data_IF_492610462375
#
_entry.id   IF_492610462375
#
_cell.length_a   1.000
_cell.length_b   1.000
_cell.length_c   1.000
_cell.angle_alpha   90.00
_cell.angle_beta   90.00
_cell.angle_gamma   90.00
#
_symmetry.space_group_name_H-M   'P 1'
#
loop_
_entity.id
_entity.type
_entity.pdbx_description
1 polymer ?
#
# COMPACT_ATOMS: atom_id res chain seq x y z
N UNK A 1 -28.72 3.31 -2.92
CA UNK A 1 -27.39 3.21 -2.86
C UNK A 1 -26.81 1.96 -3.52
N UNK A 2 -25.92 2.40 -4.56
CA UNK A 2 -24.97 0.05 -4.90
C UNK A 2 -24.89 0.15 -3.78
N UNK A 3 -24.51 -1.03 -3.61
CA UNK A 3 -23.75 -1.91 -2.64
C UNK A 3 -22.61 -1.74 -3.24
N UNK A 4 -21.40 -2.35 -2.57
CA UNK A 4 -19.68 -2.54 -3.16
C UNK A 4 -19.60 -3.49 -3.58
N UNK A 5 -19.59 -3.99 -5.05
CA UNK A 5 -19.39 -4.44 -5.57
C UNK A 5 -17.89 -5.26 -5.35
N UNK A 6 -17.57 -7.01 -5.53
CA UNK A 6 -16.15 -7.50 -5.61
C UNK A 6 -16.04 -8.47 -6.22
N UNK A 7 -15.20 -8.95 -7.05
CA UNK A 7 -14.82 -9.86 -7.92
C UNK A 7 -13.38 -10.01 -8.48
N UNK A 8 -13.00 -11.24 -8.86
CA UNK A 8 -11.53 -11.57 -9.62
C UNK A 8 -11.51 -11.14 -11.09
N UNK A 9 -10.47 -10.19 -11.13
CA UNK A 9 -9.88 -9.79 -12.82
C UNK A 9 -8.50 -9.97 -12.96
N UNK A 10 -8.59 -10.84 -14.58
CA UNK A 10 -7.36 -11.44 -14.80
C UNK A 10 -6.33 -10.19 -15.36
N UNK A 11 -5.04 -9.93 -15.08
CA UNK A 11 -4.27 -8.65 -15.22
C UNK A 11 -3.09 -9.27 -15.25
N UNK A 12 -2.32 -8.44 -16.12
CA UNK A 12 -0.34 -8.56 -16.24
C UNK A 12 -0.25 -10.46 -15.44
N UNK A 13 -0.87 -11.12 -16.01
CA UNK A 13 -0.46 -12.57 -15.53
C UNK A 13 -0.83 -13.14 -14.30
N UNK A 14 -1.60 -12.57 -13.25
CA UNK A 14 -2.05 -12.58 -12.05
C UNK A 14 -3.89 -12.16 -12.17
N UNK A 15 -4.37 -12.57 -11.36
CA UNK A 15 -5.45 -12.58 -10.61
C UNK A 15 -5.29 -11.45 -9.88
N UNK A 16 -5.88 -10.37 -9.63
CA UNK A 16 -6.42 -9.07 -8.85
C UNK A 16 -8.23 -9.36 -8.03
N UNK A 17 -8.06 -9.38 -7.17
CA UNK A 17 -9.35 -8.80 -6.42
C UNK A 17 -9.61 -7.88 -6.64
N UNK A 18 -11.23 -7.03 -7.10
CA UNK A 18 -11.27 -5.51 -7.07
C UNK A 18 -12.28 -5.44 -6.10
N UNK A 19 -12.70 -4.41 -5.55
CA UNK A 19 -13.63 -3.82 -4.71
C UNK A 19 -14.08 -2.57 -5.55
N UNK A 20 -15.31 -2.58 -6.54
CA UNK A 20 -15.95 -1.48 -6.88
C UNK A 20 -17.13 -1.10 -6.40
N UNK A 21 -17.40 0.39 -7.01
CA UNK A 21 -18.90 1.15 -6.36
C UNK A 21 -18.76 2.13 -7.25
N UNK A 22 -20.17 2.00 -8.30
CA UNK A 22 -20.61 3.58 -9.04
C UNK A 22 -20.41 3.53 -10.29
N UNK A 23 -20.81 4.55 -11.42
CA UNK A 23 -20.77 4.04 -12.77
C UNK A 23 -20.09 5.73 -13.05
N UNK A 24 -19.51 5.98 -14.11
CA UNK A 24 -18.70 6.60 -14.94
C UNK A 24 -17.66 6.61 -14.97
N UNK A 25 -16.57 8.06 -15.11
CA UNK A 25 -15.12 7.96 -15.46
C UNK A 25 -14.56 7.25 -13.86
N UNK A 26 -13.57 6.43 -14.87
CA UNK A 26 -12.61 5.47 -13.57
C UNK A 26 -11.96 6.36 -12.92
N UNK A 27 -11.69 5.94 -11.59
CA UNK A 27 -10.79 6.38 -10.17
C UNK A 27 -10.67 5.01 -9.84
N UNK A 28 -9.24 4.70 -9.90
CA UNK A 28 -8.17 3.53 -9.54
C UNK A 28 -7.34 4.12 -8.03
N UNK A 29 -8.07 3.28 -7.08
CA UNK A 29 -7.51 3.65 -5.58
C UNK A 29 -6.61 2.44 -5.44
N UNK A 30 -5.36 2.83 -4.63
CA UNK A 30 -4.34 1.91 -4.52
C UNK A 30 -3.40 1.42 -2.77
N UNK A 31 -4.13 0.89 -2.59
CA UNK A 31 -3.72 1.09 -0.93
C UNK A 31 -2.41 0.54 -1.05
N UNK A 32 -1.88 0.95 0.35
CA UNK A 32 -0.23 0.73 1.15
C UNK A 32 -0.43 -0.34 1.85
N UNK A 33 1.06 -0.39 2.93
CA UNK A 33 1.00 -1.56 3.74
C UNK A 33 0.61 -1.05 4.86
N UNK A 34 0.05 -1.81 5.74
CA UNK A 34 -0.46 -3.48 5.58
C UNK A 34 -1.71 -2.90 5.30
N UNK A 35 -2.32 -2.84 4.14
CA UNK A 35 -3.78 -2.24 4.05
C UNK A 35 -4.37 -3.70 3.00
N UNK A 36 -5.51 -3.28 2.70
CA UNK A 36 -6.23 -3.70 1.61
C UNK A 36 -7.17 -2.74 0.71
N UNK A 37 -7.81 -2.85 -0.15
CA UNK A 37 -9.45 -2.27 -0.70
C UNK A 37 -10.02 -1.82 0.35
N UNK A 38 -9.86 -2.42 1.59
CA UNK A 38 -11.10 -1.69 2.64
C UNK A 38 -10.72 -0.98 3.51
N UNK A 39 -9.29 -0.39 3.13
CA UNK A 39 -8.38 1.09 3.64
C UNK A 39 -9.47 2.36 2.53
N UNK A 40 -9.96 1.94 1.63
CA UNK A 40 -10.95 2.96 0.58
C UNK A 40 -12.07 2.66 1.11
N UNK A 41 -13.20 2.26 1.50
CA UNK A 41 -14.08 1.85 1.61
C UNK A 41 -15.15 3.32 2.03
N UNK A 42 -14.80 4.20 2.58
CA UNK A 42 -15.59 5.18 2.25
C UNK A 42 -14.82 5.98 1.20
N UNK A 43 -13.68 5.92 0.63
CA UNK A 43 -13.99 6.95 -0.57
C UNK A 43 -14.35 6.04 -2.26
N UNK A 44 -14.84 4.81 -1.71
CA UNK A 44 -15.57 4.14 -2.95
C UNK A 44 -16.80 4.84 -2.96
N UNK A 45 -17.55 5.23 -2.05
CA UNK A 45 -18.43 5.69 -1.49
C UNK A 45 -18.81 6.72 -1.99
N UNK A 46 -18.21 7.30 -1.30
CA UNK A 46 -18.00 8.59 -1.74
C UNK A 46 -17.70 9.31 -3.53
N UNK A 47 -16.76 8.52 -3.88
CA UNK A 47 -16.52 8.44 -4.93
C UNK A 47 -17.76 8.07 -5.84
N UNK A 48 -17.89 6.97 -5.31
CA UNK A 48 -19.80 6.55 -6.36
C UNK A 48 -21.06 7.55 -6.36
N UNK A 49 -21.20 8.38 -5.28
CA UNK A 49 -22.23 9.25 -4.89
C UNK A 49 -21.84 10.67 -5.61
N UNK A 50 -20.68 11.09 -6.00
CA UNK A 50 -20.16 11.94 -7.41
C UNK A 50 -19.86 11.33 -8.42
N UNK A 51 -20.80 10.38 -9.00
CA UNK A 51 -20.69 10.19 -10.44
C UNK A 51 -19.52 9.37 -10.75
N UNK A 52 -18.51 9.14 -10.51
CA UNK A 52 -17.67 8.53 -10.96
C UNK A 52 -17.70 6.73 -10.59
N UNK A 53 -16.99 5.66 -11.42
CA UNK A 53 -16.65 4.67 -10.83
C UNK A 53 -15.30 4.49 -10.43
N UNK A 54 -15.64 4.31 -8.75
CA UNK A 54 -14.24 4.21 -8.27
C UNK A 54 -13.59 2.19 -7.86
N UNK A 55 -12.91 2.21 -8.16
CA UNK A 55 -12.45 0.42 -8.26
C UNK A 55 -10.84 0.83 -6.91
N UNK A 56 -11.15 0.02 -6.25
CA UNK A 56 -9.70 0.04 -5.17
C UNK A 56 -9.92 -1.55 -5.15
N UNK A 57 -8.68 -1.79 -6.03
CA UNK A 57 -7.93 -3.49 -5.96
C UNK A 57 -6.94 -4.00 -4.86
N UNK A 58 -7.40 -5.24 -4.41
CA UNK A 58 -6.15 -5.55 -3.49
C UNK A 58 -4.92 -5.55 -4.31
N UNK A 59 -3.83 -4.87 -3.86
CA UNK A 59 -3.09 -4.90 -4.85
C UNK A 59 -1.78 -6.62 -4.40
N UNK A 60 -1.17 -6.84 -5.66
CA UNK A 60 -0.56 -7.48 -5.87
C UNK A 60 0.17 -8.22 -4.52
N UNK A 61 -0.06 -9.42 -4.17
CA UNK A 61 0.77 -9.60 -2.78
C UNK A 61 -0.06 -9.97 -1.48
N UNK A 62 -1.37 -8.94 -2.07
CA UNK A 62 -2.19 -8.73 -0.61
C UNK A 62 -3.81 -9.00 -0.38
N UNK A 63 -4.52 -9.43 0.70
CA UNK A 63 -5.56 -9.62 0.62
C UNK A 63 -6.16 -10.92 -0.40
N UNK A 64 -7.16 -10.73 -1.19
CA UNK A 64 -7.68 -11.71 -1.84
C UNK A 64 -6.50 -12.18 -3.09
N UNK A 65 -6.07 -10.89 -3.71
CA UNK A 65 -4.68 -11.17 -5.18
C UNK A 65 -3.61 -12.44 -5.12
N UNK A 66 -3.26 -12.62 -6.09
CA UNK A 66 -2.46 -13.53 -5.77
C UNK A 66 -1.07 -13.22 -5.42
N UNK A 67 -0.72 -14.16 -4.92
CA UNK A 67 0.51 -13.30 -4.44
C UNK A 67 1.74 -14.53 -4.87
N UNK A 68 2.49 -14.31 -5.99
CA UNK A 68 3.57 -14.99 -7.14
C UNK A 68 5.22 -15.56 -5.57
N UNK A 69 5.28 -16.36 -5.70
CA UNK A 69 6.53 -16.71 -5.03
C UNK A 69 7.75 -16.49 -5.30
N UNK A 70 7.86 -15.71 -6.24
CA UNK A 70 9.01 -15.18 -7.04
C UNK A 70 9.38 -13.44 -7.14
N UNK A 71 10.11 -12.96 -6.00
CA UNK A 71 10.20 -11.73 -5.72
C UNK A 71 10.47 -10.98 -6.92
N UNK A 72 11.13 -11.21 -8.11
CA UNK A 72 10.90 -10.29 -8.78
C UNK A 72 9.95 -9.77 -9.96
N UNK A 73 8.97 -10.81 -9.74
CA UNK A 73 7.61 -10.31 -9.96
C UNK A 73 6.73 -9.06 -8.82
N UNK A 74 7.78 -8.39 -8.21
CA UNK A 74 6.84 -7.29 -7.37
C UNK A 74 8.04 -5.98 -7.51
N UNK A 75 8.21 -5.90 -8.96
CA UNK A 75 9.15 -4.46 -9.45
C UNK A 75 7.56 -3.80 -9.30
N UNK A 76 8.23 -2.47 -9.13
CA UNK A 76 7.57 -1.01 -9.55
C UNK A 76 6.69 -1.32 -10.88
N UNK A 77 7.14 -1.71 -12.12
CA UNK A 77 6.85 -2.17 -13.57
C UNK A 77 5.36 -3.26 -13.71
N UNK A 78 5.77 -4.06 -12.41
CA UNK A 78 4.55 -5.09 -12.53
C UNK A 78 3.71 -4.81 -11.79
N UNK A 79 3.56 -3.91 -11.19
CA UNK A 79 2.82 -3.15 -10.31
C UNK A 79 2.06 -2.14 -10.97
N UNK A 80 2.45 -1.52 -11.94
CA UNK A 80 1.69 -0.33 -12.51
C UNK A 80 1.38 -1.37 -13.79
N UNK A 81 1.75 -2.36 -13.96
CA UNK A 81 1.52 -3.27 -15.17
C UNK A 81 0.20 -3.60 -14.99
N UNK A 82 0.00 -4.01 -13.69
CA UNK A 82 -1.45 -4.31 -12.91
C UNK A 82 -2.32 -3.45 -12.75
N UNK A 83 -2.08 -2.24 -12.71
CA UNK A 83 -2.63 -0.79 -13.19
C UNK A 83 -3.16 -0.96 -14.49
N UNK A 84 -2.66 -1.14 -15.63
CA UNK A 84 -2.87 -0.74 -17.06
C UNK A 84 -4.01 -2.49 -17.20
N UNK A 85 -3.41 -3.29 -16.95
CA UNK A 85 -4.22 -4.34 -17.07
C UNK A 85 -5.54 -4.54 -16.47
N UNK A 86 -5.28 -3.06 -15.78
CA UNK A 86 -6.93 -3.31 -14.89
C UNK A 86 -8.21 -2.66 -15.55
N UNK A 87 -7.69 -1.60 -16.39
CA UNK A 87 -8.03 -0.08 -17.11
C UNK A 87 -8.74 -1.36 -18.30
N UNK A 88 -7.55 -2.13 -19.13
CA UNK A 88 -7.68 -2.65 -20.17
C UNK A 88 -9.24 -4.09 -19.83
N UNK A 89 -8.95 -4.07 -18.51
CA UNK A 89 -10.70 -5.57 -18.25
C UNK A 89 -11.20 -4.74 -17.77
N UNK A 90 -11.69 -3.77 -17.77
CA UNK A 90 -12.72 -2.95 -17.21
C UNK A 90 -13.27 -1.89 -18.27
N UNK A 91 -12.89 -1.76 -19.61
CA UNK A 91 -12.84 -1.61 -21.23
C UNK A 91 -12.47 0.08 -20.83
N UNK A 92 -11.45 0.35 -20.23
CA UNK A 92 -11.07 2.05 -19.63
C UNK A 92 -10.38 2.58 -20.15
N UNK A 93 -10.41 3.59 -21.31
CA UNK A 93 -9.50 3.96 -22.10
C UNK A 93 -8.54 4.73 -21.09
N UNK A 94 -8.90 5.44 -20.23
CA UNK A 94 -8.30 6.23 -19.32
C UNK A 94 -8.76 6.57 -17.95
N UNK A 95 -7.77 6.46 -16.68
CA UNK A 95 -8.40 6.74 -15.35
C UNK A 95 -7.84 7.62 -14.32
N UNK A 96 -8.44 8.15 -13.77
CA UNK A 96 -7.44 8.97 -12.37
C UNK A 96 -6.88 8.10 -11.13
N UNK A 97 -5.84 8.12 -11.20
CA UNK A 97 -5.24 7.00 -10.07
C UNK A 97 -4.82 7.85 -8.72
N UNK A 98 -5.36 7.20 -7.63
CA UNK A 98 -4.84 7.45 -6.43
C UNK A 98 -3.97 6.56 -5.71
N UNK A 99 -3.18 7.13 -5.33
CA UNK A 99 -2.41 5.58 -3.80
C UNK A 99 -2.02 6.80 -2.68
N UNK A 100 -2.06 5.82 -1.65
CA UNK A 100 -1.99 6.01 -0.37
C UNK A 100 -0.40 5.10 0.20
N UNK A 101 0.72 5.73 1.35
CA UNK A 101 1.72 4.99 1.21
C UNK A 101 2.44 4.05 0.62
N UNK A 102 2.72 2.49 -0.09
CA UNK A 102 3.27 2.01 -0.88
C UNK A 102 2.41 2.20 -2.54
N UNK A 103 1.00 2.25 -2.00
CA UNK A 103 0.86 2.77 -3.37
C UNK A 103 0.13 4.01 -4.03
N UNK A 104 0.90 5.21 -3.32
CA UNK A 104 1.58 6.34 -3.86
C UNK A 104 2.59 6.12 -5.01
N UNK A 105 3.77 5.26 -4.97
CA UNK A 105 4.89 4.92 -5.51
C UNK A 105 4.23 4.20 -6.95
N UNK A 106 2.99 3.78 -6.53
CA UNK A 106 2.12 3.04 -7.39
C UNK A 106 1.71 3.53 -9.02
N UNK A 107 0.80 4.90 -8.36
CA UNK A 107 0.27 6.07 -8.48
C UNK A 107 0.64 7.03 -9.12
N UNK A 108 1.93 7.41 -8.73
CA UNK A 108 3.40 8.51 -9.46
C UNK A 108 3.70 8.02 -10.63
N UNK A 109 4.22 6.48 -10.98
CA UNK A 109 4.97 5.66 -11.57
C UNK A 109 3.98 5.11 -12.84
N UNK A 110 2.56 4.95 -12.71
CA UNK A 110 1.59 5.13 -13.29
C UNK A 110 1.34 6.26 -14.12
N UNK A 111 0.71 7.31 -13.73
CA UNK A 111 1.14 8.49 -14.47
C UNK A 111 2.37 8.76 -15.04
N UNK A 112 3.65 8.89 -14.63
CA UNK A 112 4.74 9.23 -15.45
C UNK A 112 4.96 8.02 -16.86
N UNK A 113 5.03 6.39 -16.25
CA UNK A 113 5.00 5.69 -17.43
C UNK A 113 3.77 5.67 -18.39
N UNK A 114 2.55 5.98 -17.90
CA UNK A 114 1.64 6.02 -18.89
C UNK A 114 0.40 6.85 -18.47
N UNK A 115 1.27 8.33 -19.24
CA UNK A 115 0.34 9.63 -19.23
C UNK A 115 -0.77 9.43 -20.06
N UNK A 116 -0.95 8.67 -20.89
CA UNK A 116 -1.59 8.17 -21.86
C UNK A 116 -3.05 7.11 -21.25
N UNK A 117 -2.54 6.58 -20.28
CA UNK A 117 -3.30 5.91 -19.60
C UNK A 117 -4.24 6.90 -18.60
N UNK A 118 -3.41 7.57 -17.93
CA UNK A 118 -3.71 8.13 -16.19
C UNK A 118 -3.53 9.69 -16.34
N UNK A 119 -4.97 10.00 -16.73
CA UNK A 119 -4.66 11.80 -16.83
C UNK A 119 -4.76 12.29 -15.85
N UNK A 120 -4.93 11.51 -14.24
CA UNK A 120 -4.41 12.54 -13.34
C UNK A 120 -3.92 11.59 -12.56
N UNK A 121 -3.46 12.28 -11.01
CA UNK A 121 -2.71 11.17 -9.95
C UNK A 121 -2.66 12.38 -8.55
N UNK A 122 -3.30 11.52 -7.71
CA UNK A 122 -3.92 11.55 -6.32
C UNK A 122 -2.44 11.46 -4.98
N UNK A 123 -1.52 11.86 -4.64
CA UNK A 123 -0.24 11.04 -3.97
C UNK A 123 -1.08 11.27 -2.68
N UNK A 124 -1.25 10.41 -2.10
CA UNK A 124 -1.12 10.27 -0.23
C UNK A 124 -0.32 9.57 0.83
N UNK A 125 0.27 10.61 1.56
CA UNK A 125 1.44 10.59 2.65
C UNK A 125 3.27 10.05 2.32
N UNK A 126 3.10 9.62 0.61
CA UNK A 126 4.25 9.72 -0.19
C UNK A 126 4.79 10.36 -1.08
N UNK A 127 5.09 11.40 -1.43
CA UNK A 127 5.55 12.40 -2.35
C UNK A 127 6.13 11.76 -3.31
N UNK A 128 6.04 12.33 -4.70
CA UNK A 128 6.84 11.55 -5.91
C UNK A 128 8.45 11.81 -5.92
N UNK A 129 9.65 10.97 -5.75
CA UNK A 129 10.43 10.73 -6.21
C UNK A 129 11.31 10.63 -6.99
N UNK A 130 12.18 11.39 -7.88
CA UNK A 130 12.84 10.98 -9.41
C UNK A 130 13.67 10.41 -8.36
N UNK A 131 13.75 9.61 -9.78
CA UNK A 131 15.35 7.88 -9.70
C UNK A 131 16.39 8.93 -9.05
N UNK A 132 16.90 8.08 -8.19
CA UNK A 132 18.64 8.95 -7.89
C UNK A 132 19.56 7.71 -8.56
N UNK A 133 20.84 8.47 -8.48
CA UNK A 133 22.19 7.68 -8.58
C UNK A 133 22.18 6.80 -7.79
N UNK A 134 21.98 6.72 -6.48
CA UNK A 134 22.22 5.58 -5.45
C UNK A 134 21.05 4.78 -5.52
N UNK A 135 20.96 3.33 -5.17
CA UNK A 135 19.50 2.61 -4.51
C UNK A 135 19.55 3.11 -2.77
N UNK A 136 18.22 3.27 -3.11
CA UNK A 136 17.31 3.67 -1.73
C UNK A 136 18.01 3.11 -0.60
N UNK A 137 17.88 1.70 -0.25
CA UNK A 137 18.28 1.02 0.85
C UNK A 137 20.15 1.71 0.83
N UNK A 138 20.63 2.32 -0.01
CA UNK A 138 22.03 2.64 0.48
C UNK A 138 22.19 3.20 1.33
N UNK A 139 20.72 4.39 1.21
CA UNK A 139 21.04 5.92 2.01
C UNK A 139 20.02 5.57 3.14
N UNK A 140 19.10 4.68 3.39
CA UNK A 140 18.80 3.92 5.09
C UNK A 140 19.72 3.90 5.98
N UNK A 141 18.79 4.32 7.10
CA UNK A 141 19.57 4.58 8.32
C UNK A 141 19.71 3.31 9.15
N UNK A 142 20.92 3.37 9.38
CA UNK A 142 21.52 2.03 10.61
C UNK A 142 22.09 2.25 11.46
N UNK A 143 22.09 1.73 12.61
CA UNK A 143 22.95 1.73 13.43
C UNK A 143 23.72 0.30 14.02
N UNK A 144 24.36 0.31 15.57
CA UNK A 144 24.30 -0.43 15.72
C UNK A 144 23.20 -1.45 16.07
N UNK A 145 22.12 -0.80 16.86
CA UNK A 145 21.25 -1.44 17.31
C UNK A 145 20.23 -1.75 16.93
N UNK A 146 19.90 -0.77 15.45
CA UNK A 146 18.61 -0.45 15.03
C UNK A 146 18.51 -0.41 13.03
N UNK A 147 17.55 -0.86 12.72
CA UNK A 147 17.59 -0.50 11.05
C UNK A 147 16.40 0.19 10.65
N UNK A 148 16.42 1.19 9.56
CA UNK A 148 15.09 1.09 9.10
C UNK A 148 14.60 0.53 8.55
N UNK A 149 12.85 0.00 8.89
CA UNK A 149 12.38 -0.84 8.48
C UNK A 149 12.02 -1.23 7.31
N UNK A 150 12.32 -0.44 6.07
CA UNK A 150 12.48 -1.11 4.82
C UNK A 150 13.92 -2.27 4.39
N UNK A 151 14.82 -1.94 5.26
CA UNK A 151 15.87 -2.89 5.44
C UNK A 151 15.57 -4.29 6.03
N UNK A 152 14.80 -3.93 7.09
CA UNK A 152 14.21 -5.48 8.30
C UNK A 152 13.47 -5.88 7.06
N UNK A 153 12.87 -5.58 6.31
CA UNK A 153 11.95 -6.66 5.23
C UNK A 153 12.49 -6.99 4.14
N UNK A 154 13.98 -6.65 4.00
CA UNK A 154 14.97 -7.20 2.91
C UNK A 154 15.55 -8.88 3.31
N UNK A 155 15.36 -9.09 4.38
CA UNK A 155 15.82 -10.53 4.72
C UNK A 155 14.37 -11.49 5.03
N UNK A 156 14.60 -12.67 3.96
CA UNK A 156 13.37 -13.52 3.61
C UNK A 156 13.08 -14.30 4.93
N UNK A 157 11.88 -14.27 5.12
CA UNK A 157 11.06 -15.14 6.22
C UNK A 157 11.45 -14.46 7.83
N UNK A 158 11.96 -13.31 8.02
CA UNK A 158 12.11 -12.68 9.45
C UNK A 158 11.03 -12.05 9.74
N UNK A 159 10.87 -11.13 8.66
CA UNK A 159 9.60 -10.55 8.91
C UNK A 159 7.70 -11.23 9.10
N UNK A 160 7.96 -11.97 7.64
CA UNK A 160 7.29 -13.08 7.67
C UNK A 160 6.88 -13.95 8.98
N UNK A 161 7.86 -14.49 9.71
CA UNK A 161 8.16 -15.15 10.68
C UNK A 161 7.44 -14.25 12.25
N UNK A 162 7.86 -13.40 12.35
CA UNK A 162 7.45 -12.33 13.14
C UNK A 162 6.02 -11.67 13.34
N UNK A 163 5.41 -11.13 11.92
CA UNK A 163 3.88 -10.72 11.89
C UNK A 163 2.99 -12.01 11.28
N UNK A 164 3.64 -12.72 11.19
CA UNK A 164 2.47 -14.31 10.82
C UNK A 164 2.19 -14.72 12.09
N UNK A 165 2.67 -14.61 13.11
CA UNK A 165 2.39 -15.47 14.57
C UNK A 165 1.06 -15.07 15.13
N UNK A 166 0.42 -13.76 15.16
CA UNK A 166 -0.73 -13.36 15.26
C UNK A 166 -0.92 -12.13 14.45
N UNK A 167 -1.67 -12.86 13.50
CA UNK A 167 -2.16 -11.29 12.49
C UNK A 167 -3.09 -10.35 12.89
N UNK A 168 -3.55 -10.99 13.57
CA UNK A 168 -4.70 -9.75 14.15
C UNK A 168 -4.14 -8.57 15.17
N UNK A 169 -3.20 -9.33 15.72
CA UNK A 169 -2.20 -8.47 16.90
C UNK A 169 -1.82 -7.61 16.42
N UNK A 170 -0.94 -8.31 15.15
CA UNK A 170 -0.09 -7.19 14.17
C UNK A 170 -0.61 -6.25 13.65
N UNK A 171 -1.91 -6.32 12.91
CA UNK A 171 -2.42 -5.72 11.77
C UNK A 171 -2.96 -4.48 12.84
N UNK A 172 -3.54 -4.95 14.22
CA UNK A 172 -4.13 -3.77 15.19
C UNK A 172 -2.98 -2.99 15.45
N UNK A 173 -1.61 -3.46 15.63
CA UNK A 173 -0.70 -2.67 16.42
C UNK A 173 -0.41 -1.50 14.97
N UNK A 174 0.38 -2.15 14.23
CA UNK A 174 0.88 -1.75 13.27
C UNK A 174 -0.13 -0.08 12.86
N UNK A 175 -1.42 -0.24 12.85
CA UNK A 175 -2.42 0.70 11.93
C UNK A 175 -2.50 1.76 13.27
N UNK A 176 -2.95 1.36 15.01
CA UNK A 176 -3.22 1.82 15.98
C UNK A 176 -1.88 2.70 15.57
N UNK A 177 -0.51 2.18 15.70
CA UNK A 177 0.42 2.83 16.10
C UNK A 177 0.80 3.65 14.86
N UNK A 178 0.43 4.00 13.79
CA UNK A 178 0.54 4.43 12.22
C UNK A 178 -0.85 5.65 12.09
N UNK A 179 -2.09 5.39 13.17
CA UNK A 179 -2.73 6.23 12.97
C UNK A 179 -2.99 7.41 14.15
N UNK A 180 -3.78 8.53 13.85
CA UNK A 180 -3.52 9.44 14.93
C UNK A 180 -3.49 9.34 16.32
N UNK A 181 -3.87 8.83 17.20
CA UNK A 181 -3.98 8.04 18.51
C UNK A 181 -2.59 7.68 18.86
N UNK A 182 -2.38 6.76 17.83
CA UNK A 182 -1.04 6.60 18.55
C UNK A 182 0.53 7.03 18.20
N UNK A 183 0.32 7.67 17.12
CA UNK A 183 0.88 9.16 16.75
C UNK A 183 0.82 10.06 18.15
N UNK A 184 -0.11 10.85 19.34
CA UNK A 184 -0.05 11.61 20.34
C UNK A 184 0.47 10.94 21.32
N UNK A 185 0.29 9.34 21.60
CA UNK A 185 0.73 8.67 22.73
C UNK A 185 2.69 8.52 22.16
N UNK A 186 3.18 8.52 21.07
CA UNK A 186 4.40 8.43 20.86
C UNK A 186 5.04 10.24 21.42
N UNK A 187 4.59 11.44 20.91
CA UNK A 187 5.01 12.56 21.12
C UNK A 187 5.31 12.74 22.18
N UNK A 188 4.97 11.55 23.63
CA UNK A 188 5.75 11.66 24.87
C UNK A 188 6.44 10.95 25.16
N UNK A 189 7.25 10.30 24.24
CA UNK A 189 8.08 9.48 24.91
C UNK A 189 9.66 9.48 23.94
N UNK A 190 9.59 10.65 23.26
CA UNK A 190 11.00 10.85 22.43
C UNK A 190 11.42 10.33 21.29
N UNK A 191 12.53 11.21 20.86
CA UNK A 191 12.67 11.25 19.76
C UNK A 191 11.95 10.76 18.17
N UNK A 192 12.10 12.18 17.29
CA UNK A 192 11.01 12.13 15.99
C UNK A 192 11.99 11.21 14.95
N UNK A 193 13.25 11.09 15.12
CA UNK A 193 14.13 10.65 14.54
C UNK A 193 14.03 9.22 14.76
N UNK A 194 13.43 8.10 15.44
CA UNK A 194 13.27 6.89 15.51
C UNK A 194 12.00 6.79 14.87
N UNK A 195 11.25 7.32 13.95
CA UNK A 195 10.01 6.60 13.02
C UNK A 195 10.76 5.78 11.91
N UNK A 196 9.92 4.95 12.04
CA UNK A 196 10.72 3.38 11.20
C UNK A 196 11.83 2.72 11.47
N UNK A 197 12.55 2.96 12.45
CA UNK A 197 13.45 2.07 12.94
C UNK A 197 12.82 0.92 13.95
N UNK A 198 13.78 -0.09 13.31
CA UNK A 198 13.56 -1.19 14.09
C UNK A 198 14.79 -1.66 14.66
N UNK A 199 14.50 -2.04 16.04
CA UNK A 199 15.53 -2.57 16.77
C UNK A 199 16.05 -4.19 15.91
N UNK A 200 17.69 -4.63 16.14
CA UNK A 200 17.82 -5.57 15.40
C UNK A 200 17.56 -7.14 16.86
N UNK A 201 17.44 -6.28 18.32
CA UNK A 201 16.84 -6.92 19.17
C UNK A 201 14.90 -6.72 19.31
N UNK A 202 13.93 -7.60 18.99
CA UNK A 202 12.97 -7.68 19.45
C UNK A 202 11.97 -7.29 18.08
N UNK A 203 12.49 -6.59 17.12
CA UNK A 203 12.16 -6.90 15.48
C UNK A 203 10.82 -5.94 15.36
N UNK A 204 10.06 -5.84 14.25
CA UNK A 204 9.20 -4.84 13.85
C UNK A 204 8.07 -4.54 15.25
N UNK A 205 6.98 -5.37 15.47
CA UNK A 205 6.13 -5.09 16.40
C UNK A 205 6.64 -4.48 17.50
N UNK A 206 8.20 -4.43 18.22
CA UNK A 206 8.91 -4.01 19.34
C UNK A 206 8.49 -2.40 19.57
N UNK A 207 8.11 -1.53 18.39
CA UNK A 207 7.93 -0.55 18.62
C UNK A 207 6.87 -0.15 18.49
N UNK A 208 5.57 -1.15 18.46
CA UNK A 208 4.18 -0.88 18.02
C UNK A 208 3.60 -0.81 19.27
N UNK A 209 2.23 0.13 19.41
CA UNK A 209 1.45 0.12 20.79
C UNK A 209 0.60 -0.87 20.65
N UNK A 210 0.10 -1.75 21.18
CA UNK A 210 -0.95 -2.52 21.75
C UNK A 210 -2.09 -2.23 22.27
N UNK A 211 -3.03 -1.18 21.52
CA UNK A 211 -4.34 -0.46 22.42
C UNK A 211 -5.39 -1.76 22.78
N UNK A 212 -5.19 -3.15 23.22
CA UNK A 212 -5.44 -4.12 23.73
C UNK A 212 -4.77 -4.13 25.26
N UNK A 213 -4.08 -2.90 25.44
CA UNK A 213 -2.44 -3.20 26.21
C UNK A 213 -2.85 -1.57 27.14
N UNK A 214 -3.93 -1.07 26.79
CA UNK A 214 -4.03 0.36 27.43
C UNK A 214 -5.68 0.37 28.10
#
# INVERSE_FOLDING_TARGET
MSEVGHRMVDVNGIRLHVAEQGEGPLVLLCHGFPESWYSWRHQLRALAEAGFHAVAPDMRGYGQSEAPSEIERYTLLHLVGDMVGLLDALGASTAVIAGHDWGAPVAWHSALLRPDRFRAVIGLSVPFRPRGSTRPTAAMARTDDAVFYQLYFQEPGVAEAELGRDVRSTIRRILYSGGGEGRRARVGLGDPDAVGMVPRRGGFLSHTQDPAAL
#
